data_IF_510408042156
#
_entry.id   IF_510408042156
#
_cell.length_a   1.000
_cell.length_b   1.000
_cell.length_c   1.000
_cell.angle_alpha   90.00
_cell.angle_beta   90.00
_cell.angle_gamma   90.00
#
_symmetry.space_group_name_H-M   'P 1'
#
loop_
_entity.id
_entity.type
_entity.pdbx_description
1 polymer ?
#
# COMPACT_ATOMS: atom_id res chain seq x y z
N UNK A 1 23.59 -4.46 -27.72
CA UNK A 1 23.74 -3.45 -27.02
C UNK A 1 23.28 -1.89 -28.16
N UNK A 2 22.07 -2.20 -27.13
CA UNK A 2 21.23 -0.71 -27.57
C UNK A 2 21.32 0.36 -26.25
N UNK A 3 22.40 1.14 -26.38
CA UNK A 3 22.26 2.92 -26.00
C UNK A 3 21.87 3.55 -26.33
N UNK A 4 20.37 3.93 -26.22
CA UNK A 4 19.99 4.81 -26.30
C UNK A 4 20.61 6.33 -25.59
N UNK A 5 21.13 7.57 -26.09
CA UNK A 5 21.09 8.55 -25.55
C UNK A 5 20.00 9.66 -26.03
N UNK A 6 19.82 10.44 -24.70
CA UNK A 6 18.86 11.87 -25.02
C UNK A 6 19.19 12.89 -25.08
N UNK A 7 18.94 13.44 -25.89
CA UNK A 7 19.82 14.69 -26.44
C UNK A 7 19.04 15.66 -25.92
N UNK A 8 19.58 17.52 -24.87
CA UNK A 8 18.90 18.72 -24.74
C UNK A 8 19.26 19.77 -25.13
N UNK A 9 18.77 20.95 -26.26
CA UNK A 9 19.78 22.06 -26.73
C UNK A 9 21.15 21.44 -27.53
N UNK A 10 21.12 19.69 -28.03
CA UNK A 10 22.40 19.67 -28.99
C UNK A 10 22.99 18.50 -27.95
N UNK A 11 23.37 18.81 -26.60
CA UNK A 11 24.20 17.92 -25.88
C UNK A 11 23.41 16.73 -24.99
N UNK A 12 24.20 15.67 -24.94
CA UNK A 12 23.54 13.82 -24.09
C UNK A 12 23.30 14.15 -22.67
N UNK A 13 22.24 14.31 -22.42
CA UNK A 13 21.67 14.40 -20.42
C UNK A 13 21.44 13.01 -20.10
N UNK A 14 21.27 12.28 -20.85
CA UNK A 14 20.50 11.04 -20.50
C UNK A 14 20.99 9.82 -21.36
N UNK A 15 21.43 8.40 -21.27
CA UNK A 15 21.86 7.25 -21.60
C UNK A 15 21.03 6.29 -20.93
N UNK A 16 19.93 5.79 -22.28
CA UNK A 16 19.59 4.22 -21.85
C UNK A 16 20.46 3.13 -21.85
N UNK A 17 19.96 2.15 -21.06
CA UNK A 17 20.94 1.04 -21.17
C UNK A 17 20.24 -0.31 -20.72
N UNK A 18 20.75 -1.03 -21.41
CA UNK A 18 19.83 -2.88 -20.57
C UNK A 18 20.87 -2.53 -19.39
N UNK A 19 19.98 -3.36 -18.25
CA UNK A 19 20.75 -3.80 -17.33
C UNK A 19 22.06 -4.42 -17.19
N UNK A 20 21.89 -5.16 -18.24
CA UNK A 20 22.95 -5.95 -18.14
C UNK A 20 24.10 -5.21 -18.41
N UNK A 21 24.22 -4.10 -19.66
CA UNK A 21 25.53 -3.15 -19.95
C UNK A 21 25.79 -2.64 -18.68
N UNK A 22 24.48 -1.76 -17.45
CA UNK A 22 24.94 -0.94 -16.72
C UNK A 22 25.90 -1.34 -15.66
N UNK A 23 25.78 -3.01 -15.55
CA UNK A 23 26.57 -4.29 -14.72
C UNK A 23 27.87 -4.22 -14.68
N UNK A 24 27.95 -4.25 -16.67
CA UNK A 24 29.30 -4.31 -16.97
C UNK A 24 30.42 -3.33 -16.80
N UNK A 25 29.68 -2.18 -16.87
CA UNK A 25 30.34 -0.86 -16.97
C UNK A 25 30.82 -0.51 -15.43
N UNK A 26 30.26 -0.95 -14.40
CA UNK A 26 30.07 -0.92 -13.06
C UNK A 26 31.34 -1.86 -12.89
N UNK A 27 31.43 -3.14 -13.16
CA UNK A 27 32.45 -3.97 -12.69
C UNK A 27 33.81 -3.72 -13.46
N UNK A 28 33.54 -2.64 -15.04
CA UNK A 28 35.02 -2.58 -15.96
C UNK A 28 35.55 -1.41 -15.26
N UNK A 29 34.35 -0.40 -14.70
CA UNK A 29 35.47 0.48 -13.67
C UNK A 29 35.89 0.15 -12.37
N UNK A 30 35.67 -0.83 -12.31
CA UNK A 30 36.79 -1.23 -10.47
C UNK A 30 35.80 -0.92 -9.95
N UNK A 31 34.48 -0.56 -9.92
CA UNK A 31 33.74 -0.09 -8.81
C UNK A 31 32.88 -1.44 -8.23
N UNK A 32 33.10 -2.57 -8.40
CA UNK A 32 33.32 -3.88 -7.39
C UNK A 32 31.89 -2.66 -6.36
N UNK A 33 30.63 -2.87 -6.94
CA UNK A 33 28.91 -2.98 -6.11
C UNK A 33 29.31 -4.06 -5.43
N UNK A 34 29.69 -5.05 -4.20
CA UNK A 34 28.66 -6.46 -3.06
C UNK A 34 26.95 -5.45 -4.06
N UNK A 35 26.20 -6.25 -4.04
CA UNK A 35 24.50 -5.73 -4.57
C UNK A 35 24.75 -5.57 -2.56
N UNK A 36 24.95 -4.07 -2.53
CA UNK A 36 24.28 -3.42 -1.51
C UNK A 36 22.75 -3.38 -2.08
N UNK A 37 21.77 -4.50 -1.21
CA UNK A 37 20.05 -4.31 -1.61
C UNK A 37 20.51 -2.67 -1.99
N UNK A 38 19.80 -2.25 -3.46
CA UNK A 38 18.92 -1.30 -3.17
C UNK A 38 17.79 -1.13 -2.56
N UNK A 39 18.57 -0.03 -1.02
CA UNK A 39 17.94 0.38 0.36
C UNK A 39 16.77 0.82 -0.85
N UNK A 40 15.41 0.00 -0.20
CA UNK A 40 14.52 0.67 -1.06
C UNK A 40 14.24 2.18 -1.02
N UNK A 41 13.89 3.18 -1.92
CA UNK A 41 13.64 4.27 -1.19
C UNK A 41 12.81 4.14 -0.74
N UNK A 42 13.06 4.46 0.60
CA UNK A 42 11.68 4.43 2.07
C UNK A 42 10.58 4.85 0.90
N UNK A 43 9.91 4.31 0.33
CA UNK A 43 8.42 3.94 0.11
C UNK A 43 8.28 4.20 2.08
N UNK A 44 6.97 5.06 1.94
CA UNK A 44 7.23 5.17 4.03
C UNK A 44 6.72 3.98 4.31
N UNK A 45 7.10 2.97 4.62
CA UNK A 45 6.92 1.62 5.88
C UNK A 45 6.48 2.27 6.97
N UNK A 46 5.19 3.05 6.87
CA UNK A 46 4.29 2.57 7.52
C UNK A 46 4.32 1.29 7.03
N UNK A 47 4.52 -0.01 8.01
CA UNK A 47 4.09 -0.67 8.80
C UNK A 47 2.66 -0.44 9.34
N UNK A 48 1.89 0.31 8.03
CA UNK A 48 0.49 0.43 8.61
C UNK A 48 0.07 -1.07 9.48
N UNK A 49 0.35 -0.88 10.29
CA UNK A 49 -0.46 -1.76 11.68
C UNK A 49 -1.61 -1.91 11.08
N UNK A 50 -2.07 -3.38 10.40
CA UNK A 50 -3.64 -3.14 9.79
C UNK A 50 -4.39 -3.34 11.14
N UNK A 51 -5.33 -2.01 11.08
CA UNK A 51 -6.41 -2.19 12.29
C UNK A 51 -7.23 -3.49 12.45
N UNK A 52 -7.02 -3.88 13.60
CA UNK A 52 -8.26 -4.63 14.19
C UNK A 52 -9.35 -4.21 14.01
N UNK A 53 -10.84 -5.10 13.61
CA UNK A 53 -11.98 -5.06 13.49
C UNK A 53 -12.20 -4.22 14.92
N UNK A 54 -11.55 -4.86 16.30
CA UNK A 54 -12.25 -3.97 17.47
C UNK A 54 -12.01 -2.21 17.31
N UNK A 55 -11.15 -1.82 16.15
CA UNK A 55 -11.08 -0.61 16.12
C UNK A 55 -11.83 0.21 15.49
N UNK A 56 -12.76 -0.47 14.61
CA UNK A 56 -14.04 -0.14 13.42
C UNK A 56 -14.56 1.35 14.54
N UNK A 57 -15.08 1.17 15.23
CA UNK A 57 -15.55 2.39 16.05
C UNK A 57 -15.24 3.61 15.71
N UNK A 58 -14.09 3.09 16.43
CA UNK A 58 -12.92 4.58 16.37
C UNK A 58 -12.54 4.99 14.96
N UNK A 59 -12.09 4.44 13.84
CA UNK A 59 -11.72 4.55 12.60
C UNK A 59 -13.10 5.52 11.92
N UNK A 60 -14.49 4.85 12.37
CA UNK A 60 -15.76 5.03 11.69
C UNK A 60 -15.68 6.71 12.18
N UNK A 61 -15.65 7.05 14.07
CA UNK A 61 -15.48 8.29 14.52
C UNK A 61 -14.72 8.95 14.08
N UNK A 62 -13.03 8.42 13.91
CA UNK A 62 -12.26 9.88 13.05
C UNK A 62 -13.15 10.15 11.64
N UNK A 63 -13.71 9.28 11.19
CA UNK A 63 -14.36 10.10 9.53
C UNK A 63 -15.09 10.80 10.03
N UNK A 64 -15.58 11.19 11.47
CA UNK A 64 -17.14 11.66 11.14
C UNK A 64 -18.53 11.06 10.53
N UNK A 65 -18.15 9.49 10.61
CA UNK A 65 -19.14 8.85 9.61
C UNK A 65 -20.25 7.91 10.95
N UNK A 66 -21.66 8.54 10.49
CA UNK A 66 -22.63 7.78 11.31
C UNK A 66 -22.91 6.49 11.10
N UNK A 67 -23.08 5.65 12.23
CA UNK A 67 -23.11 4.08 12.28
C UNK A 67 -24.10 3.88 10.86
N UNK A 68 -25.71 4.63 11.16
CA UNK A 68 -26.53 3.96 10.05
C UNK A 68 -26.10 4.47 8.31
N UNK A 69 -24.97 5.63 8.59
CA UNK A 69 -24.45 6.07 6.72
C UNK A 69 -23.25 4.86 6.38
N UNK A 70 -22.68 4.71 7.39
CA UNK A 70 -21.29 3.79 7.05
C UNK A 70 -22.07 1.88 6.49
N UNK A 71 -23.26 1.39 7.64
CA UNK A 71 -24.34 0.41 7.32
C UNK A 71 -24.83 0.21 6.11
N UNK A 72 -25.19 1.90 5.66
CA UNK A 72 -26.03 1.45 4.10
C UNK A 72 -25.09 1.58 3.35
N UNK A 73 -23.61 2.43 3.33
CA UNK A 73 -22.64 2.22 2.13
C UNK A 73 -21.75 0.91 2.36
N UNK A 74 -22.31 0.29 3.02
CA UNK A 74 -21.43 -1.16 2.71
C UNK A 74 -22.56 -2.07 2.49
N UNK A 75 -23.98 -1.74 2.32
CA UNK A 75 -25.45 -2.59 1.86
C UNK A 75 -25.33 -3.20 3.58
N UNK A 76 -25.72 -3.45 4.44
CA UNK A 76 -25.57 -3.94 5.73
C UNK A 76 -26.38 -3.18 7.04
N UNK A 77 -27.41 -4.12 7.71
CA UNK A 77 -28.26 -3.32 8.19
C UNK A 77 -27.01 -2.34 9.74
N UNK A 78 -28.04 -1.52 9.85
CA UNK A 78 -26.81 -0.68 11.28
C UNK A 78 -27.20 -1.58 12.45
N UNK A 79 -28.29 -2.60 12.94
CA UNK A 79 -27.57 -3.84 14.07
C UNK A 79 -26.70 -5.02 13.80
N UNK A 80 -26.43 -4.80 12.38
CA UNK A 80 -25.53 -5.69 12.00
C UNK A 80 -24.09 -5.12 12.09
N UNK A 81 -23.85 -3.91 11.63
CA UNK A 81 -22.88 -3.37 12.09
C UNK A 81 -22.45 -3.11 13.25
N UNK A 82 -23.28 -2.90 14.22
CA UNK A 82 -23.47 -3.06 15.29
C UNK A 82 -22.86 -3.40 16.66
N UNK A 83 -22.92 -5.18 15.95
CA UNK A 83 -22.54 -6.31 16.30
C UNK A 83 -21.27 -6.83 16.00
N UNK A 84 -20.95 -6.15 14.83
CA UNK A 84 -19.38 -5.96 14.62
C UNK A 84 -18.52 -5.27 15.15
N UNK A 85 -18.91 -4.06 15.75
CA UNK A 85 -18.73 -3.02 16.13
C UNK A 85 -18.09 -3.26 17.93
N UNK A 86 -18.99 -4.18 18.15
CA UNK A 86 -18.99 -4.69 19.85
C UNK A 86 -18.06 -6.01 19.86
N UNK A 87 -17.61 -6.24 18.69
CA UNK A 87 -17.11 -7.92 18.37
C UNK A 87 -17.49 -9.08 18.88
N UNK A 88 -19.35 -8.57 18.91
CA UNK A 88 -20.54 -10.05 18.85
C UNK A 88 -19.81 -10.85 17.67
N UNK A 89 -20.11 -10.32 16.01
CA UNK A 89 -19.82 -11.00 15.10
C UNK A 89 -18.94 -10.72 14.21
N UNK A 90 -18.22 -11.56 13.77
CA UNK A 90 -17.23 -11.82 12.65
C UNK A 90 -17.56 -11.42 11.36
N UNK A 91 -17.52 -10.15 10.69
CA UNK A 91 -18.42 -10.22 9.11
C UNK A 91 -17.67 -10.85 8.08
N UNK A 92 -18.21 -11.58 7.00
CA UNK A 92 -17.44 -12.20 6.11
C UNK A 92 -16.22 -11.62 5.18
N UNK A 93 -15.86 -11.65 4.60
CA UNK A 93 -14.59 -11.47 3.84
C UNK A 93 -14.65 -9.86 2.53
N UNK A 94 -16.26 -10.36 2.12
CA UNK A 94 -16.63 -8.78 1.29
C UNK A 94 -17.47 -8.23 1.95
N UNK A 95 -17.48 -8.68 3.30
CA UNK A 95 -18.14 -7.20 4.19
C UNK A 95 -17.06 -6.55 4.97
N UNK A 96 -16.26 -7.46 4.99
CA UNK A 96 -14.78 -6.98 5.22
C UNK A 96 -14.20 -6.00 4.80
N UNK A 97 -13.99 -6.09 3.11
CA UNK A 97 -12.96 -5.52 2.46
C UNK A 97 -13.73 -4.42 1.98
N UNK A 98 -15.33 -4.28 2.28
CA UNK A 98 -16.22 -3.04 1.82
C UNK A 98 -16.04 -2.20 3.11
N UNK A 99 -15.91 -2.20 4.50
CA UNK A 99 -15.61 -1.68 5.37
C UNK A 99 -14.43 -1.05 5.17
N UNK A 100 -12.90 -1.71 4.96
CA UNK A 100 -11.72 -1.10 4.57
C UNK A 100 -11.88 -0.56 3.71
N UNK A 101 -12.87 -0.55 2.22
CA UNK A 101 -12.69 0.44 1.53
C UNK A 101 -13.14 1.70 1.98
N UNK A 102 -14.25 1.99 2.31
CA UNK A 102 -15.09 2.92 3.02
C UNK A 102 -14.42 3.98 4.01
N UNK A 103 -13.29 2.91 4.69
CA UNK A 103 -12.82 3.42 5.90
C UNK A 103 -11.31 4.40 5.30
N UNK A 104 -11.14 3.68 4.10
CA UNK A 104 -9.63 3.84 3.59
C UNK A 104 -8.08 3.30 4.16
N UNK A 105 -8.94 2.28 4.33
CA UNK A 105 -7.41 1.32 5.00
C UNK A 105 -7.37 -0.06 3.73
N UNK A 106 -6.17 -0.83 3.75
CA UNK A 106 -5.92 -1.94 3.44
C UNK A 106 -6.30 -3.09 3.46
N UNK A 107 -6.75 -3.22 4.72
CA UNK A 107 -7.52 -4.29 5.17
C UNK A 107 -7.69 -4.20 6.69
N UNK A 108 -8.30 -5.43 7.37
CA UNK A 108 -7.86 -5.54 8.73
C UNK A 108 -7.09 -6.75 9.10
N UNK A 109 -6.97 -6.63 10.79
CA UNK A 109 -5.63 -7.97 10.79
C UNK A 109 -6.33 -9.24 10.93
N UNK A 110 -5.89 -10.45 10.56
CA UNK A 110 -6.21 -11.29 10.50
C UNK A 110 -6.43 -11.30 11.94
N UNK A 111 -7.56 -12.51 12.63
CA UNK A 111 -7.32 -12.79 13.82
C UNK A 111 -5.94 -14.31 13.89
N UNK A 112 -4.92 -14.71 13.76
CA UNK A 112 -4.57 -15.73 13.83
C UNK A 112 -4.72 -16.68 15.53
#
# INVERSE_FOLDING_TARGET
MDLQIIKRNGEPEYAVLSWESYQALLTAAGLNQPSAPVEPIPAPSTEQVLPGLDQLRTLREAKGLALEALARTVGISPSYLSMIETGERKPDSAISRSLGWELGIAGWRDAS
#
